data_IF_927786512141
#
_entry.id   IF_927786512141
#
_cell.length_a   1.000
_cell.length_b   1.000
_cell.length_c   1.000
_cell.angle_alpha   90.00
_cell.angle_beta   90.00
_cell.angle_gamma   90.00
#
_symmetry.space_group_name_H-M   'P 1'
#
loop_
_entity.id
_entity.type
_entity.pdbx_description
1 polymer ?
#
# COMPACT_ATOMS: atom_id res chain seq x y z
N UNK A 1 -9.66 -12.48 5.51
CA UNK A 1 -8.78 -11.42 6.08
C UNK A 1 -8.21 -11.39 5.16
N UNK A 2 -7.20 -10.17 4.56
CA UNK A 2 -6.14 -9.97 3.66
C UNK A 2 -4.94 -9.44 4.18
N UNK A 3 -3.98 -9.98 3.50
CA UNK A 3 -2.60 -8.74 3.40
C UNK A 3 -2.89 -7.08 3.42
N UNK A 4 -2.52 -6.50 4.82
CA UNK A 4 -3.32 -4.83 4.44
C UNK A 4 -1.79 -4.22 4.12
N UNK A 5 -1.75 -3.46 2.82
CA UNK A 5 -0.56 -2.97 2.90
C UNK A 5 -0.69 -0.84 2.11
N UNK A 6 0.15 -0.22 2.77
CA UNK A 6 0.36 0.98 2.05
C UNK A 6 0.96 1.43 0.89
N UNK A 7 0.53 1.46 -0.14
CA UNK A 7 1.41 2.34 -1.14
C UNK A 7 1.66 3.87 -0.88
N UNK A 8 2.75 4.29 -1.11
CA UNK A 8 3.63 5.87 -0.75
C UNK A 8 4.12 6.25 -1.98
N UNK A 9 3.47 7.88 -1.93
CA UNK A 9 4.50 8.52 -2.73
C UNK A 9 5.05 9.92 -2.24
N UNK A 10 6.49 10.03 -2.27
CA UNK A 10 7.15 11.15 -1.88
C UNK A 10 7.62 12.00 -3.13
N UNK A 11 7.52 13.36 -2.97
CA UNK A 11 8.01 14.43 -3.81
C UNK A 11 7.77 15.51 -3.41
N UNK A 12 8.92 16.12 -3.66
CA UNK A 12 8.78 18.14 -3.36
C UNK A 12 8.83 17.44 -2.17
N UNK A 13 9.54 16.89 -0.72
CA UNK A 13 9.87 16.48 0.11
C UNK A 13 8.57 16.08 1.44
N UNK A 14 7.50 16.26 0.15
CA UNK A 14 5.92 15.93 1.06
C UNK A 14 5.47 13.83 0.65
N UNK A 15 4.70 13.73 1.59
CA UNK A 15 3.76 12.79 0.84
C UNK A 15 2.64 13.24 0.08
N UNK A 16 2.57 12.24 -0.97
CA UNK A 16 1.55 12.97 -2.07
C UNK A 16 0.29 11.98 -2.10
N UNK A 17 0.93 10.72 -2.03
CA UNK A 17 0.51 9.03 -2.04
C UNK A 17 0.67 9.04 -0.65
N UNK A 18 -0.66 8.17 -0.10
CA UNK A 18 -0.71 7.39 1.17
C UNK A 18 -2.10 6.20 1.06
N UNK A 19 -1.73 5.26 -0.04
CA UNK A 19 -2.87 4.89 -0.16
C UNK A 19 -2.76 3.70 0.42
N UNK A 20 -3.79 3.10 1.32
CA UNK A 20 -4.51 1.70 1.96
C UNK A 20 -4.78 0.83 0.97
N UNK A 21 -4.13 -0.64 1.68
CA UNK A 21 -4.41 -1.47 0.33
C UNK A 21 -4.78 -2.59 1.71
N UNK A 22 -6.00 -3.37 1.13
CA UNK A 22 -6.72 -4.60 2.57
C UNK A 22 -6.05 -5.78 2.03
N UNK A 23 -6.05 -6.28 0.69
CA UNK A 23 -6.00 -7.26 -0.22
C UNK A 23 -4.61 -7.35 -0.67
N UNK A 24 -3.29 -8.85 -0.44
CA UNK A 24 -2.40 -9.42 -1.10
C UNK A 24 -1.66 -7.92 -1.05
N UNK A 25 -0.52 -8.03 0.37
CA UNK A 25 0.01 -6.93 0.02
C UNK A 25 1.11 -7.17 -0.12
N UNK A 26 1.39 -8.38 -0.35
CA UNK A 26 2.95 -9.07 -0.38
C UNK A 26 3.28 -8.46 -1.52
N UNK A 27 4.75 -8.97 -2.43
CA UNK A 27 5.83 -8.63 -2.91
C UNK A 27 5.34 -9.19 -4.21
N UNK A 28 4.30 -10.13 -4.73
CA UNK A 28 4.12 -10.99 -5.72
C UNK A 28 3.08 -9.89 -6.36
N UNK A 29 2.14 -9.21 -5.37
CA UNK A 29 1.02 -8.84 -6.11
C UNK A 29 0.79 -7.10 -6.01
N UNK A 30 0.69 -6.66 -4.60
CA UNK A 30 1.06 -4.83 -4.52
C UNK A 30 2.28 -4.57 -5.01
N UNK A 31 3.35 -5.14 -4.46
CA UNK A 31 4.67 -4.69 -4.97
C UNK A 31 5.02 -4.90 -6.26
N UNK A 32 4.67 -5.96 -7.63
CA UNK A 32 5.09 -6.46 -8.57
C UNK A 32 4.11 -5.37 -9.50
N UNK A 33 2.57 -4.59 -9.01
CA UNK A 33 2.07 -4.17 -9.47
C UNK A 33 2.86 -2.55 -9.62
N UNK A 34 3.03 -1.75 -8.46
CA UNK A 34 4.39 -0.85 -8.62
C UNK A 34 5.86 -1.10 -9.21
N UNK A 35 6.28 -2.37 -9.32
CA UNK A 35 7.26 -2.56 -10.22
C UNK A 35 7.53 -2.42 -11.56
N UNK A 36 6.13 -2.69 -12.11
CA UNK A 36 5.33 -2.71 -13.19
C UNK A 36 4.80 -1.16 -13.70
N UNK A 37 4.45 -0.64 -12.85
CA UNK A 37 3.95 0.76 -13.03
C UNK A 37 5.17 1.35 -13.30
N UNK A 38 6.02 1.29 -12.92
CA UNK A 38 7.12 2.17 -12.02
C UNK A 38 8.44 2.12 -13.54
N UNK A 39 8.68 0.72 -13.93
CA UNK A 39 9.01 0.29 -15.44
C UNK A 39 8.49 0.92 -17.17
N UNK A 40 7.08 1.24 -16.47
CA UNK A 40 6.28 1.39 -17.90
C UNK A 40 6.06 2.92 -17.95
N UNK A 41 5.88 3.71 -16.80
CA UNK A 41 5.36 5.12 -16.62
C UNK A 41 6.53 6.18 -16.93
N UNK A 42 6.31 7.04 -17.63
CA UNK A 42 6.28 8.55 -17.70
C UNK A 42 6.45 8.99 -16.47
N UNK A 43 7.58 9.01 -16.26
CA UNK A 43 8.29 9.68 -14.86
C UNK A 43 7.95 11.11 -14.57
N UNK A 44 8.28 11.74 -15.88
CA UNK A 44 8.10 13.78 -16.26
C UNK A 44 6.64 13.41 -15.87
N UNK A 45 5.90 13.04 -16.79
CA UNK A 45 4.30 13.03 -16.69
C UNK A 45 3.34 12.70 -15.40
N UNK A 46 4.55 11.23 -14.46
CA UNK A 46 3.43 11.50 -13.48
C UNK A 46 3.69 12.58 -12.14
N UNK A 47 4.76 12.92 -12.43
CA UNK A 47 5.48 13.92 -11.14
C UNK A 47 4.44 15.05 -11.65
N UNK A 48 3.88 15.60 -12.85
CA UNK A 48 2.98 16.42 -13.12
C UNK A 48 1.84 16.30 -12.41
N UNK A 49 1.12 15.13 -13.07
CA UNK A 49 -0.10 14.66 -11.70
C UNK A 49 0.09 14.51 -10.48
N UNK A 50 1.06 13.99 -10.05
CA UNK A 50 0.96 14.68 -8.57
C UNK A 50 0.99 15.66 -8.04
N UNK A 51 1.36 16.91 -8.77
CA UNK A 51 1.41 18.30 -8.04
C UNK A 51 0.14 18.67 -8.24
N UNK A 52 -0.96 17.95 -9.31
CA UNK A 52 -2.29 18.31 -9.11
C UNK A 52 -3.38 17.84 -7.79
N UNK A 53 -2.64 16.76 -7.00
CA UNK A 53 -3.23 15.79 -5.84
C UNK A 53 -3.30 16.35 -4.60
N UNK A 54 -4.37 16.36 -4.19
CA UNK A 54 -5.07 17.23 -2.86
C UNK A 54 -5.67 16.07 -2.18
N UNK A 55 -5.32 16.25 -0.51
CA UNK A 55 -6.03 15.28 0.50
C UNK A 55 -7.35 15.43 0.30
N UNK A 56 -8.17 14.73 0.86
CA UNK A 56 -9.98 15.19 1.36
C UNK A 56 -9.84 14.60 3.20
N UNK A 57 -10.94 15.29 3.57
CA UNK A 57 -10.89 14.78 4.84
C UNK A 57 -11.50 13.32 4.79
N UNK A 58 -10.82 12.40 6.27
CA UNK A 58 -11.70 11.38 6.56
C UNK A 58 -13.75 11.61 6.74
N UNK A 59 -13.94 12.65 7.36
CA UNK A 59 -14.94 13.18 6.89
C UNK A 59 -16.09 13.53 5.74
N UNK A 60 -14.98 13.61 5.04
CA UNK A 60 -15.84 13.72 3.55
C UNK A 60 -15.96 12.53 2.88
N UNK A 61 -15.02 11.89 3.13
CA UNK A 61 -14.77 10.71 2.64
C UNK A 61 -15.84 9.45 3.37
N UNK A 62 -16.10 9.80 4.61
CA UNK A 62 -17.11 9.27 4.86
C UNK A 62 -19.04 9.87 4.48
N UNK A 63 -19.06 10.79 4.16
CA UNK A 63 -20.17 11.67 3.26
C UNK A 63 -20.20 10.47 2.33
N UNK A 64 -19.61 10.37 1.08
CA UNK A 64 -19.59 9.92 0.01
C UNK A 64 -19.87 8.59 0.06
N UNK A 65 -18.99 7.87 0.99
CA UNK A 65 -19.84 6.18 1.39
C UNK A 65 -20.66 6.55 1.87
N UNK A 66 -21.62 6.93 2.81
CA UNK A 66 -23.06 7.68 3.02
C UNK A 66 -24.17 7.90 1.71
N UNK A 67 -23.18 8.53 1.15
CA UNK A 67 -24.20 8.52 -0.46
C UNK A 67 -24.33 7.34 -1.29
N UNK A 68 -23.17 6.18 -1.09
CA UNK A 68 -23.44 4.92 -1.59
C UNK A 68 -23.99 3.57 -0.74
N UNK A 69 -24.99 4.28 0.40
CA UNK A 69 -25.34 3.61 0.96
C UNK A 69 -26.58 3.61 0.84
N UNK A 70 -27.16 4.74 0.67
CA UNK A 70 -28.53 5.17 -0.01
C UNK A 70 -28.72 5.09 -1.70
N UNK A 71 -29.62 4.42 -2.54
CA UNK A 71 -29.70 4.27 -3.86
C UNK A 71 -30.78 4.12 -4.38
N UNK A 72 -31.61 5.25 -4.81
CA UNK A 72 -32.95 5.82 -5.19
C UNK A 72 -33.64 5.28 -4.20
N UNK A 73 -33.72 5.81 -2.75
CA UNK A 73 -34.30 6.17 -1.53
C UNK A 73 -34.06 4.73 -0.76
N UNK A 74 -33.49 3.49 -1.44
CA UNK A 74 -33.25 1.87 -0.79
C UNK A 74 -31.74 1.69 0.04
N UNK A 75 -32.00 1.87 1.13
CA UNK A 75 -30.49 1.60 1.98
C UNK A 75 -29.92 0.03 1.15
N UNK A 76 -28.82 -0.14 1.18
CA UNK A 76 -28.22 -1.24 0.19
C UNK A 76 -27.14 -2.08 1.42
N UNK A 77 -26.90 -3.24 1.57
CA UNK A 77 -25.72 -3.87 2.25
C UNK A 77 -24.68 -3.60 2.05
N UNK A 78 -23.69 -3.94 2.95
CA UNK A 78 -22.24 -3.29 3.07
C UNK A 78 -21.29 -3.74 1.80
N UNK A 79 -21.93 -5.11 1.11
CA UNK A 79 -21.08 -5.41 0.07
C UNK A 79 -21.27 -4.62 -0.88
N UNK A 80 -22.84 -4.47 -1.69
CA UNK A 80 -23.07 -3.86 -2.59
C UNK A 80 -22.82 -2.01 -2.88
N UNK A 81 -22.37 -1.66 -1.57
CA UNK A 81 -22.55 -0.34 -1.07
C UNK A 81 -20.93 -0.37 -1.30
N UNK A 82 -20.21 -1.25 -0.87
CA UNK A 82 -18.52 -1.40 -1.25
C UNK A 82 -18.27 -1.09 -2.81
N UNK A 83 -18.61 -1.97 -3.39
CA UNK A 83 -18.80 -2.16 -4.76
C UNK A 83 -19.23 -0.64 -5.83
N UNK A 84 -20.22 -0.33 -4.95
CA UNK A 84 -20.83 1.20 -5.97
C UNK A 84 -19.88 1.85 -5.46
N UNK A 85 -19.31 2.40 -4.32
CA UNK A 85 -18.28 3.02 -3.87
C UNK A 85 -16.66 2.65 -4.49
N UNK A 86 -16.36 1.84 -5.03
CA UNK A 86 -15.07 0.85 -5.71
C UNK A 86 -15.72 1.88 -6.85
N UNK A 87 -16.79 1.59 -7.72
CA UNK A 87 -16.75 2.14 -9.10
C UNK A 87 -16.91 3.72 -9.15
N UNK A 88 -17.34 4.49 -8.11
CA UNK A 88 -17.49 5.86 -8.14
C UNK A 88 -16.06 6.30 -7.91
N UNK A 89 -15.87 6.18 -6.97
CA UNK A 89 -14.53 6.66 -5.87
C UNK A 89 -13.18 5.42 -6.27
N UNK A 90 -12.84 5.19 -7.20
CA UNK A 90 -12.01 3.86 -6.93
C UNK A 90 -10.44 4.33 -6.59
N UNK A 91 -10.37 5.40 -6.38
CA UNK A 91 -9.31 5.73 -5.54
C UNK A 91 -9.12 6.17 -4.05
N UNK A 92 -10.48 5.87 -3.51
CA UNK A 92 -10.78 5.78 -2.26
C UNK A 92 -11.25 4.66 -1.42
N UNK A 93 -11.04 3.66 -2.58
CA UNK A 93 -11.77 2.25 -2.08
C UNK A 93 -10.15 1.39 -1.88
N UNK A 94 -10.47 0.65 -0.45
CA UNK A 94 -9.39 -0.07 0.16
C UNK A 94 -8.93 -1.21 -0.94
N UNK A 95 -10.00 -1.27 -1.90
CA UNK A 95 -9.46 -2.97 -3.10
C UNK A 95 -8.43 -2.26 -3.82
N UNK A 96 -8.53 -0.99 -4.32
CA UNK A 96 -7.66 -0.42 -5.14
C UNK A 96 -6.19 -0.24 -5.20
N UNK A 97 -5.33 -0.46 -3.56
CA UNK A 97 -4.02 -0.85 -3.69
C UNK A 97 -3.10 -0.21 -4.26
N UNK A 98 -1.80 -1.11 -4.94
CA UNK A 98 -1.31 0.06 -5.80
C UNK A 98 -1.77 0.33 -7.03
N UNK A 99 -2.75 0.04 -7.57
CA UNK A 99 -3.81 0.40 -8.86
C UNK A 99 -3.75 2.00 -9.08
N UNK A 100 -3.97 2.43 -7.38
CA UNK A 100 -4.17 4.07 -7.44
C UNK A 100 -3.45 4.53 -8.38
N UNK A 101 -1.76 4.48 -8.84
CA UNK A 101 -0.69 4.96 -9.44
C UNK A 101 -1.27 4.98 -10.85
N UNK A 102 -1.63 4.23 -11.04
CA UNK A 102 -1.85 3.94 -12.80
C UNK A 102 -2.84 4.99 -12.55
N UNK A 103 -4.46 5.08 -11.76
CA UNK A 103 -5.43 6.20 -12.19
C UNK A 103 -5.30 7.52 -12.01
N UNK A 104 -4.19 8.26 -10.95
CA UNK A 104 -3.36 9.36 -10.99
C UNK A 104 -2.59 9.35 -12.51
N UNK A 105 -1.78 8.61 -12.88
CA UNK A 105 -0.70 8.59 -14.23
C UNK A 105 -1.60 8.87 -15.29
N UNK A 106 -2.74 8.28 -15.39
CA UNK A 106 -3.54 8.77 -16.13
C UNK A 106 -4.75 9.86 -16.09
N UNK A 107 -4.77 10.50 -15.04
CA UNK A 107 -5.55 11.43 -14.93
C UNK A 107 -7.03 11.53 -14.62
N UNK A 108 -7.28 10.45 -14.48
CA UNK A 108 -8.49 9.82 -13.84
C UNK A 108 -8.53 10.63 -12.75
N UNK A 109 -7.83 10.75 -11.62
CA UNK A 109 -8.17 10.73 -10.03
C UNK A 109 -7.30 12.27 -9.36
N UNK A 110 -7.76 12.69 -8.59
CA UNK A 110 -7.11 13.84 -8.45
C UNK A 110 -7.51 14.40 -6.73
N UNK A 111 -7.73 13.25 -6.04
CA UNK A 111 -8.60 13.31 -4.45
C UNK A 111 -8.72 12.35 -3.91
N UNK A 112 -7.23 12.01 -2.96
CA UNK A 112 -7.03 11.36 -1.74
C UNK A 112 -7.42 10.63 -0.62
N UNK A 113 -7.15 10.28 0.25
CA UNK A 113 -6.83 9.71 1.11
C UNK A 113 -5.75 9.52 1.87
N UNK A 114 -5.49 10.35 2.78
CA UNK A 114 -4.05 10.31 3.29
C UNK A 114 -4.13 9.04 4.49
N UNK A 115 -3.74 8.10 4.50
CA UNK A 115 -3.48 7.10 5.01
C UNK A 115 -2.20 6.35 5.72
N UNK A 116 -1.29 7.59 5.27
CA UNK A 116 0.22 7.73 5.81
C UNK A 116 0.27 7.14 7.70
N UNK A 117 -0.55 7.67 8.48
CA UNK A 117 -0.49 6.67 10.11
C UNK A 117 -0.91 5.91 10.22
N UNK A 118 -1.31 4.72 8.76
CA UNK A 118 -1.69 2.99 8.97
C UNK A 118 -0.25 2.74 9.26
N UNK A 119 0.75 3.39 9.01
CA UNK A 119 2.04 2.34 9.13
C UNK A 119 2.37 2.15 10.51
N UNK A 120 2.24 3.11 11.60
CA UNK A 120 2.01 2.90 12.84
C UNK A 120 1.16 1.83 13.08
N UNK A 121 0.35 1.33 12.89
CA UNK A 121 -0.47 0.06 13.33
C UNK A 121 0.51 -1.23 12.82
N UNK A 122 1.36 -1.74 13.66
CA UNK A 122 2.37 -2.54 13.47
C UNK A 122 1.66 -4.11 13.54
N UNK A 123 0.44 -4.18 14.58
CA UNK A 123 -0.61 -5.30 13.80
C UNK A 123 -1.33 -5.95 12.87
N UNK A 124 -1.35 -4.72 11.95
CA UNK A 124 -2.30 -4.73 10.53
C UNK A 124 -1.49 -3.94 9.77
N UNK A 125 -0.67 -3.27 9.56
CA UNK A 125 0.30 -3.38 8.33
C UNK A 125 1.42 -4.14 8.33
N UNK A 126 1.38 -4.81 7.25
CA UNK A 126 2.63 -5.75 6.93
C UNK A 126 3.27 -5.89 5.75
N UNK A 127 2.91 -5.06 4.82
CA UNK A 127 3.56 -4.29 3.96
C UNK A 127 3.49 -2.59 3.36
N UNK A 128 4.49 -1.93 3.17
CA UNK A 128 5.10 -0.73 2.76
C UNK A 128 5.30 -0.52 1.62
N UNK A 129 5.00 -0.02 0.22
CA UNK A 129 6.20 0.53 -0.56
C UNK A 129 5.92 1.84 -0.68
N UNK A 130 7.23 2.31 -1.00
CA UNK A 130 7.71 3.55 -0.92
C UNK A 130 8.12 4.05 -2.16
N UNK A 131 7.95 4.92 -3.07
CA UNK A 131 8.10 5.56 -4.03
C UNK A 131 9.06 6.72 -3.82
N UNK A 132 9.93 7.13 -3.43
CA UNK A 132 10.83 8.18 -3.20
C UNK A 132 11.19 8.86 -4.37
N UNK A 133 10.62 9.22 -5.04
CA UNK A 133 11.09 10.87 -5.84
C UNK A 133 11.79 11.67 -5.63
N UNK A 134 12.02 12.29 -4.53
CA UNK A 134 13.07 12.54 -4.27
C UNK A 134 14.74 12.19 -4.05
N UNK A 135 14.29 10.77 -3.64
CA UNK A 135 15.65 9.98 -3.97
C UNK A 135 16.09 9.25 -4.85
N UNK A 136 14.75 9.36 -5.85
CA UNK A 136 15.27 8.05 -7.10
C UNK A 136 15.29 6.42 -6.16
N UNK A 137 14.23 6.63 -5.49
CA UNK A 137 14.28 4.85 -5.14
C UNK A 137 12.97 4.56 -4.59
N UNK A 138 13.01 3.37 -4.88
CA UNK A 138 11.76 2.35 -4.57
C UNK A 138 11.98 1.39 -3.29
N UNK A 139 11.73 1.51 -2.47
CA UNK A 139 11.37 0.91 -1.06
C UNK A 139 10.26 -0.16 -0.45
N UNK A 140 10.74 -0.83 -0.52
CA UNK A 140 9.81 -2.14 0.66
C UNK A 140 10.21 -2.40 1.71
N UNK A 141 8.92 -2.03 2.59
CA UNK A 141 9.29 -2.25 3.86
C UNK A 141 8.46 -3.70 4.66
N UNK A 142 8.62 -4.16 5.57
CA UNK A 142 7.42 -5.37 6.44
C UNK A 142 7.81 -5.05 7.88
N UNK A 143 6.66 -5.27 8.43
CA UNK A 143 6.38 -5.88 9.99
C UNK A 143 7.01 -7.25 10.13
N UNK A 144 7.92 -8.12 9.26
CA UNK A 144 8.22 -9.46 9.25
C UNK A 144 9.76 -9.14 9.91
N UNK A 145 10.05 -8.28 9.46
CA UNK A 145 11.79 -7.88 9.96
C UNK A 145 11.66 -8.17 11.99
N UNK A 146 12.53 -8.83 11.79
CA UNK A 146 12.33 -9.27 13.44
C UNK A 146 13.54 -8.03 14.44
N UNK A 147 14.10 -7.04 13.57
CA UNK A 147 15.09 -6.43 14.02
C UNK A 147 14.39 -5.39 14.10
N UNK A 148 14.62 -4.02 15.52
CA UNK A 148 13.99 -2.91 16.43
C UNK A 148 14.57 -1.51 15.08
N UNK A 149 13.36 -0.85 15.35
CA UNK A 149 14.19 0.40 14.51
C UNK A 149 14.87 1.08 14.99
N UNK A 150 15.84 2.18 14.60
CA UNK A 150 16.77 2.94 15.12
C UNK A 150 16.33 4.44 14.83
N UNK A 151 16.94 5.45 15.12
CA UNK A 151 16.77 7.15 14.60
C UNK A 151 17.16 6.93 13.57
N UNK A 152 17.56 6.46 12.49
CA UNK A 152 17.95 6.27 11.15
C UNK A 152 16.91 5.86 10.25
N UNK A 153 16.22 5.28 10.90
CA UNK A 153 15.35 4.61 10.02
C UNK A 153 14.09 5.69 10.10
N UNK A 154 13.45 5.73 8.87
CA UNK A 154 12.21 6.47 7.94
C UNK A 154 10.94 6.82 8.95
N UNK A 155 11.04 5.43 9.27
CA UNK A 155 9.59 5.63 9.98
C UNK A 155 9.96 5.10 12.05
N UNK A 156 10.97 5.76 12.21
CA UNK A 156 10.80 5.73 13.66
C UNK A 156 10.74 6.75 14.44
N UNK A 157 9.70 6.23 15.83
CA UNK A 157 8.99 6.62 16.34
C UNK A 157 9.43 6.47 17.83
N UNK A 158 9.45 7.24 18.71
CA UNK A 158 10.01 7.40 20.25
C UNK A 158 8.96 6.28 21.02
N UNK A 159 7.53 6.11 20.56
CA UNK A 159 6.33 5.58 21.07
C UNK A 159 6.25 3.72 20.67
N UNK A 160 7.69 3.07 20.33
CA UNK A 160 7.30 1.80 20.13
C UNK A 160 7.25 1.14 21.58
N UNK A 161 6.43 0.43 21.98
CA UNK A 161 6.23 0.03 23.18
C UNK A 161 6.82 -1.32 22.78
N UNK A 162 7.65 -1.89 23.36
CA UNK A 162 8.48 -2.95 23.45
C UNK A 162 7.62 -4.60 23.41
N UNK A 163 6.09 -4.60 23.93
CA UNK A 163 6.24 -5.71 24.17
C UNK A 163 4.37 -6.32 22.92
N UNK A 164 4.94 -5.59 21.55
CA UNK A 164 3.68 -5.47 20.92
C UNK A 164 4.44 -5.05 18.93
N UNK A 165 4.33 -6.49 18.53
CA UNK A 165 4.34 -6.13 16.87
C UNK A 165 5.35 -5.50 16.67
N UNK A 166 6.71 -6.14 15.59
CA UNK A 166 7.99 -5.43 14.92
C UNK A 166 7.05 -4.30 13.77
N UNK A 167 8.16 -3.20 14.22
CA UNK A 167 7.78 -2.01 13.75
C UNK A 167 8.13 -2.17 11.79
N UNK A 168 7.39 -1.42 11.06
CA UNK A 168 7.74 -1.69 9.91
C UNK A 168 9.72 -1.03 9.50
N UNK A 169 10.00 -2.11 9.21
CA UNK A 169 11.21 -2.19 8.28
C UNK A 169 11.83 -1.92 7.24
N UNK A 170 12.54 -0.98 6.70
CA UNK A 170 13.08 -1.66 5.20
C UNK A 170 13.71 -3.24 5.26
N UNK A 171 13.35 -3.57 3.91
CA UNK A 171 13.80 -4.99 3.34
C UNK A 171 14.76 -4.56 2.15
N UNK A 172 14.10 -3.80 1.30
CA UNK A 172 15.18 -3.74 -0.14
C UNK A 172 14.69 -2.60 -0.29
N UNK A 173 15.56 -1.63 -1.15
CA UNK A 173 15.57 -0.57 -1.70
C UNK A 173 16.09 -0.37 -3.13
N UNK A 174 15.22 0.28 -3.91
CA UNK A 174 16.36 0.33 -5.54
C UNK A 174 16.44 1.84 -6.17
N UNK A 175 17.10 1.80 -7.43
CA UNK A 175 17.53 2.84 -7.63
C UNK A 175 15.99 2.52 -8.80
N UNK A 176 15.27 3.91 -9.12
CA UNK A 176 14.00 3.80 -10.37
C UNK A 176 14.77 3.49 -11.50
N UNK A 177 15.84 4.04 -11.81
CA UNK A 177 16.71 3.84 -12.68
C UNK A 177 17.04 2.79 -12.93
N UNK A 178 17.24 2.07 -12.17
CA UNK A 178 17.52 0.58 -12.60
C UNK A 178 17.07 -0.51 -11.50
N UNK A 179 15.88 -0.52 -12.09
CA UNK A 179 14.97 -1.52 -11.25
C UNK A 179 15.15 -3.01 -11.59
N UNK A 180 15.04 -3.98 -10.51
CA UNK A 180 14.98 -5.33 -10.70
C UNK A 180 14.03 -6.02 -11.69
N UNK A 181 14.36 -7.40 -12.41
CA UNK A 181 12.96 -8.06 -12.90
C UNK A 181 12.59 -8.41 -11.91
N UNK A 182 11.19 -9.10 -12.21
CA UNK A 182 10.13 -9.58 -11.71
C UNK A 182 10.52 -10.68 -10.61
N UNK A 183 10.86 -11.29 -11.15
CA UNK A 183 11.69 -12.30 -10.49
C UNK A 183 12.66 -11.97 -9.29
N UNK A 184 13.62 -11.15 -9.80
CA UNK A 184 14.38 -10.63 -8.93
C UNK A 184 14.01 -10.13 -7.67
N UNK A 185 13.06 -9.17 -7.93
CA UNK A 185 12.37 -8.17 -7.04
C UNK A 185 12.10 -9.91 -5.94
N UNK A 186 11.18 -10.00 -6.63
CA UNK A 186 10.03 -11.24 -5.40
C UNK A 186 11.46 -12.03 -4.70
N UNK A 187 12.61 -12.64 -5.24
CA UNK A 187 13.62 -13.25 -4.29
C UNK A 187 14.24 -12.65 -3.59
N UNK A 188 14.38 -11.45 -3.50
CA UNK A 188 15.07 -10.24 -2.93
C UNK A 188 13.85 -9.59 -1.88
N UNK A 189 12.78 -9.82 -2.07
CA UNK A 189 11.48 -9.33 -0.90
C UNK A 189 10.83 -11.01 -0.14
N UNK A 190 11.38 -11.93 -0.66
CA UNK A 190 10.60 -13.25 -0.11
C UNK A 190 12.16 -13.39 1.01
N UNK A 191 10.95 -13.72 2.69
CA UNK A 191 11.52 -14.32 3.48
C UNK A 191 11.14 -15.80 3.43
N UNK A 192 12.52 -16.07 3.26
CA UNK A 192 12.75 -17.72 3.71
C UNK A 192 12.07 -18.86 4.30
N UNK A 193 11.24 -18.30 5.34
CA UNK A 193 10.54 -18.57 6.92
C UNK A 193 9.01 -19.18 5.86
N UNK A 194 9.04 -20.31 5.00
CA UNK A 194 8.07 -20.76 4.99
C UNK A 194 8.53 -22.28 6.41
N UNK A 195 9.72 -22.55 6.64
CA UNK A 195 10.12 -23.26 8.17
C UNK A 195 10.08 -22.52 9.41
N UNK A 196 10.33 -21.06 9.74
CA UNK A 196 9.82 -20.56 10.96
C UNK A 196 8.84 -20.18 11.05
N UNK A 197 7.81 -20.03 10.19
CA UNK A 197 6.42 -19.48 10.47
C UNK A 197 5.48 -20.78 11.31
N UNK A 198 5.53 -21.57 10.66
CA UNK A 198 5.02 -22.85 11.28
C UNK A 198 6.05 -23.25 13.03
N UNK A 199 7.18 -23.11 13.01
CA UNK A 199 7.89 -22.94 14.43
C UNK A 199 6.90 -21.72 15.60
N UNK A 200 6.73 -20.71 14.72
CA UNK A 200 5.80 -19.44 15.69
C UNK A 200 4.35 -19.81 16.12
N UNK A 201 4.35 -21.25 15.31
CA UNK A 201 2.41 -21.11 15.81
C UNK A 201 1.41 -20.16 14.78
N UNK A 202 1.70 -19.83 13.28
CA UNK A 202 1.00 -19.19 13.28
C UNK A 202 0.56 -20.38 12.11
N UNK A 203 -0.71 -20.77 12.15
CA UNK A 203 -1.79 -21.26 10.75
C UNK A 203 -1.65 -20.70 9.84
N UNK A 204 -1.06 -20.34 8.64
CA UNK A 204 -1.57 -19.82 7.43
C UNK A 204 -2.23 -20.74 6.48
N UNK A 205 -3.49 -20.82 6.62
CA UNK A 205 -4.64 -21.92 5.72
C UNK A 205 -3.92 -21.22 4.12
N UNK A 206 -3.13 -22.18 3.69
CA UNK A 206 -3.07 -22.18 2.18
C UNK A 206 -4.12 -22.33 1.26
N UNK A 207 -5.38 -21.88 1.03
CA UNK A 207 -6.39 -22.28 -0.04
C UNK A 207 -5.47 -22.28 -1.21
N UNK A 208 -5.08 -23.52 -1.43
CA UNK A 208 -4.55 -23.76 -2.57
C UNK A 208 -5.85 -24.46 -3.50
N UNK A 209 -6.78 -23.68 -4.02
CA UNK A 209 -7.46 -24.34 -5.14
C UNK A 209 -7.71 -22.73 -6.13
N UNK A 210 -6.63 -23.15 -6.68
CA UNK A 210 -6.92 -23.14 -8.52
C UNK A 210 -5.95 -23.83 -9.28
N UNK A 211 -6.69 -25.20 -9.43
CA UNK A 211 -6.43 -26.09 -10.27
C UNK A 211 -7.77 -26.11 -10.98
N UNK A 212 -7.87 -26.04 -12.41
CA UNK A 212 -8.41 -26.47 -13.29
C UNK A 212 -10.39 -26.00 -12.98
#
# INVERSE_FOLDING_TARGET
MGTRNLTMVISEGKTKVAQYGQWDGYPEVQGKTILQFLKECDLKLFKERLKKLSFISSKKVGKLWSECLIINGQSWNKFKTSELFKTKYPELSRDTGAKVLQLIYEGKVFKLLDNSKFIHDSLWCEWVYVIDLDKNRFEVYTNFSQNPLTKKDRFFTVKYKKDAYYPIKIVKSYSIKKLPTVRQFIKDTTFESHKDLEELGYNIIINHKFKQ
#
